data_IF_622365403995
#
_entry.id   IF_622365403995
#
_cell.length_a   1.000
_cell.length_b   1.000
_cell.length_c   1.000
_cell.angle_alpha   90.00
_cell.angle_beta   90.00
_cell.angle_gamma   90.00
#
_symmetry.space_group_name_H-M   'P 1'
#
loop_
_entity.id
_entity.type
_entity.pdbx_description
1 polymer ?
#
# COMPACT_ATOMS: atom_id res chain seq x y z
N UNK A 1 9.65 0.18 29.99
CA UNK A 1 10.61 0.63 28.55
C UNK A 1 10.88 -0.54 27.76
N UNK A 2 11.60 -1.77 27.92
CA UNK A 2 12.10 -3.07 26.97
C UNK A 2 10.64 -3.48 26.47
N UNK A 3 9.40 -3.60 27.03
CA UNK A 3 8.45 -4.73 27.67
C UNK A 3 7.57 -3.79 26.13
N UNK A 4 7.38 -2.58 26.27
CA UNK A 4 6.96 -1.57 25.40
C UNK A 4 6.85 -1.42 23.48
N UNK A 5 8.62 -1.00 23.52
CA UNK A 5 9.14 -1.24 22.62
C UNK A 5 8.61 -2.39 21.84
N UNK A 6 9.02 -4.11 21.96
CA UNK A 6 8.89 -5.21 21.57
C UNK A 6 7.21 -5.53 21.21
N UNK A 7 6.72 -4.92 21.94
CA UNK A 7 4.82 -5.23 21.80
C UNK A 7 4.85 -4.61 20.33
N UNK A 8 5.10 -3.25 20.13
CA UNK A 8 5.02 -2.15 18.47
C UNK A 8 5.57 -3.32 17.70
N UNK A 9 7.06 -4.04 17.87
CA UNK A 9 7.58 -4.95 16.91
C UNK A 9 6.91 -6.02 16.50
N UNK A 10 5.79 -6.33 17.40
CA UNK A 10 4.94 -8.00 17.47
C UNK A 10 4.39 -7.57 16.30
N UNK A 11 3.38 -6.45 16.74
CA UNK A 11 2.01 -5.75 15.58
C UNK A 11 2.82 -5.92 14.35
N UNK A 12 4.13 -4.83 14.17
CA UNK A 12 4.64 -4.97 13.23
C UNK A 12 4.79 -6.10 12.01
N UNK A 13 5.80 -7.03 12.66
CA UNK A 13 6.09 -8.66 12.69
C UNK A 13 4.16 -9.23 11.74
N UNK A 14 3.46 -9.21 12.39
CA UNK A 14 1.98 -9.32 12.35
C UNK A 14 1.28 -8.92 11.00
N UNK A 15 1.45 -7.89 10.71
CA UNK A 15 0.95 -6.78 9.64
C UNK A 15 1.45 -7.18 8.36
N UNK A 16 2.83 -7.75 8.40
CA UNK A 16 4.28 -8.00 7.29
C UNK A 16 3.84 -9.44 6.87
N UNK A 17 3.22 -10.51 7.99
CA UNK A 17 3.07 -11.74 7.39
C UNK A 17 1.25 -12.05 6.37
N UNK A 18 0.60 -10.84 6.98
CA UNK A 18 -0.91 -11.03 5.91
C UNK A 18 -0.37 -11.07 4.09
N UNK A 19 0.72 -9.91 4.11
CA UNK A 19 0.99 -9.31 2.52
C UNK A 19 1.28 -10.16 1.77
N UNK A 20 2.18 -11.24 2.52
CA UNK A 20 3.00 -12.36 1.61
C UNK A 20 1.87 -13.45 1.29
N UNK A 21 0.97 -13.59 1.75
CA UNK A 21 -0.04 -14.34 1.01
C UNK A 21 -0.91 -14.05 -0.59
N UNK A 22 -0.80 -12.89 -0.64
CA UNK A 22 -1.52 -12.28 -1.91
C UNK A 22 -0.63 -12.11 -3.51
N UNK A 23 0.40 -12.51 -2.68
CA UNK A 23 1.52 -12.24 -4.23
C UNK A 23 2.01 -13.40 -4.97
N UNK A 24 0.82 -14.21 -4.88
CA UNK A 24 1.12 -15.42 -5.66
C UNK A 24 0.63 -15.99 -6.74
N UNK A 25 0.86 -15.10 -8.23
CA UNK A 25 -0.14 -15.43 -9.15
C UNK A 25 -0.14 -14.71 -10.07
N UNK A 26 0.99 -14.91 -11.38
CA UNK A 26 1.10 -14.17 -12.47
C UNK A 26 1.99 -14.22 -13.26
N UNK A 27 2.03 -14.86 -14.64
CA UNK A 27 3.06 -14.76 -15.58
C UNK A 27 2.00 -14.54 -16.41
N UNK A 28 2.64 -13.43 -17.21
CA UNK A 28 2.22 -12.44 -18.76
C UNK A 28 2.79 -12.29 -19.45
N UNK A 29 3.10 -12.79 -20.76
CA UNK A 29 2.99 -13.08 -22.06
C UNK A 29 2.06 -11.72 -23.12
N UNK A 30 2.66 -10.80 -23.02
CA UNK A 30 3.15 -9.87 -24.37
C UNK A 30 2.19 -9.55 -25.53
N UNK A 31 0.73 -8.67 -25.89
CA UNK A 31 1.37 -7.88 -27.15
C UNK A 31 0.01 -7.34 -27.30
N UNK A 32 -0.26 -5.64 -27.90
CA UNK A 32 0.19 -4.91 -28.79
C UNK A 32 -1.33 -4.26 -29.40
N UNK A 33 -1.75 -3.00 -29.27
CA UNK A 33 -1.59 -2.00 -30.06
C UNK A 33 -2.90 -1.53 -30.72
N UNK A 34 -3.57 -0.56 -30.61
CA UNK A 34 -4.20 0.41 -31.73
C UNK A 34 -5.13 1.97 -31.06
N UNK A 35 -4.50 3.16 -31.60
CA UNK A 35 -4.80 4.03 -31.97
C UNK A 35 -6.19 4.89 -31.60
N UNK A 36 -6.59 6.14 -30.92
CA UNK A 36 -7.16 7.26 -31.22
C UNK A 36 -8.11 7.41 -31.74
N UNK A 37 -9.21 8.42 -31.44
CA UNK A 37 -9.62 9.80 -31.99
C UNK A 37 -9.91 10.60 -31.14
N UNK A 38 -10.19 12.04 -31.33
CA UNK A 38 -10.51 13.30 -30.38
C UNK A 38 -11.35 14.09 -30.78
N UNK A 39 -12.48 14.16 -29.55
CA UNK A 39 -13.54 15.18 -29.83
C UNK A 39 -14.31 15.40 -28.38
N UNK A 40 -13.56 16.78 -27.72
CA UNK A 40 -13.99 17.39 -26.46
C UNK A 40 -14.73 16.29 -25.19
N UNK A 41 -13.80 15.32 -25.38
CA UNK A 41 -14.31 14.34 -24.44
C UNK A 41 -13.75 14.02 -23.14
N UNK A 42 -14.18 13.52 -22.13
CA UNK A 42 -14.24 13.15 -21.09
C UNK A 42 -12.44 12.09 -21.38
N UNK A 43 -11.92 12.44 -20.23
CA UNK A 43 -10.29 12.29 -20.09
C UNK A 43 -10.73 10.23 -21.01
N UNK A 44 -9.96 10.14 -22.20
CA UNK A 44 -9.67 9.04 -22.88
C UNK A 44 -9.66 8.00 -21.91
N UNK A 45 -10.02 7.10 -22.00
CA UNK A 45 -9.85 5.87 -21.04
C UNK A 45 -8.78 5.27 -21.32
N UNK A 46 -7.92 4.79 -20.53
CA UNK A 46 -6.46 4.22 -20.27
C UNK A 46 -6.40 2.80 -21.22
N UNK A 47 -5.63 2.39 -21.98
CA UNK A 47 -5.50 1.38 -22.69
C UNK A 47 -6.13 0.09 -21.42
N UNK A 48 -6.26 -1.08 -21.88
CA UNK A 48 -6.48 -2.38 -20.97
C UNK A 48 -5.32 -2.71 -20.27
N UNK A 49 -4.58 -2.71 -21.39
CA UNK A 49 -2.92 -2.98 -21.02
C UNK A 49 -2.11 -2.14 -19.93
N UNK A 50 -2.20 -0.90 -19.99
CA UNK A 50 -1.80 0.17 -19.50
C UNK A 50 -2.64 0.23 -18.05
N UNK A 51 -3.38 -0.24 -17.94
CA UNK A 51 -4.77 -0.19 -16.75
C UNK A 51 -4.14 -1.11 -15.81
N UNK A 52 -3.94 -2.50 -16.54
CA UNK A 52 -3.11 -3.95 -15.76
C UNK A 52 -2.02 -3.58 -15.53
N UNK A 53 -1.26 -2.80 -16.20
CA UNK A 53 0.32 -2.48 -15.71
C UNK A 53 0.68 -1.81 -14.26
N UNK A 54 -0.63 -0.66 -14.21
CA UNK A 54 -0.98 -0.16 -12.67
C UNK A 54 -1.42 -1.15 -11.86
N UNK A 55 -2.17 -1.95 -12.13
CA UNK A 55 -1.94 -2.34 -11.04
C UNK A 55 -1.62 -4.04 -10.49
N UNK A 56 -0.86 -3.98 -11.52
CA UNK A 56 0.45 -4.95 -11.28
C UNK A 56 1.26 -4.09 -10.32
N UNK A 57 1.87 -3.01 -10.72
CA UNK A 57 2.38 -1.72 -9.98
C UNK A 57 1.90 -1.95 -8.89
N UNK A 58 0.75 -1.89 -7.65
CA UNK A 58 -0.07 -1.96 -6.37
C UNK A 58 0.93 -3.37 -6.04
N UNK A 59 1.59 -4.48 -6.30
CA UNK A 59 1.95 -6.04 -6.06
C UNK A 59 3.26 -5.17 -5.61
N UNK A 60 4.46 -4.44 -6.35
CA UNK A 60 5.33 -4.00 -6.27
C UNK A 60 5.64 -2.87 -4.99
N UNK A 61 4.53 -2.40 -4.76
CA UNK A 61 4.92 -1.24 -4.36
C UNK A 61 4.30 -1.20 -2.96
N UNK A 62 3.82 -3.06 -2.96
CA UNK A 62 3.13 -3.88 -1.33
C UNK A 62 4.61 -4.56 -1.31
N UNK A 63 5.22 -5.06 -2.07
CA UNK A 63 6.55 -5.20 -1.60
C UNK A 63 7.38 -4.47 -1.34
N UNK A 64 7.24 -3.02 -1.65
CA UNK A 64 8.31 -1.99 -1.53
C UNK A 64 7.87 -1.97 0.18
N UNK A 65 6.38 -1.44 0.57
CA UNK A 65 6.61 -1.31 1.59
C UNK A 65 6.65 -2.49 2.73
N UNK A 66 6.54 -3.78 2.64
CA UNK A 66 7.15 -4.80 3.26
C UNK A 66 8.74 -4.20 3.41
N UNK A 67 9.27 -4.01 2.69
CA UNK A 67 10.82 -4.01 2.92
C UNK A 67 11.20 -2.79 3.49
N UNK A 68 10.49 -1.82 3.45
CA UNK A 68 10.77 -0.69 4.23
C UNK A 68 10.32 -0.64 5.55
N UNK A 69 9.50 -1.64 5.63
CA UNK A 69 8.68 -1.79 7.46
C UNK A 69 10.30 -2.66 7.86
N UNK A 70 10.12 -4.22 7.02
CA UNK A 70 11.49 -4.45 7.72
C UNK A 70 12.97 -3.90 8.02
N UNK A 71 13.00 -2.94 7.19
CA UNK A 71 13.95 -1.78 7.31
C UNK A 71 14.16 -0.95 8.62
N UNK A 72 12.77 -0.67 8.89
CA UNK A 72 12.40 0.11 9.83
C UNK A 72 13.17 -1.10 11.44
N UNK A 73 12.36 -2.12 10.99
CA UNK A 73 12.76 -3.22 12.82
C UNK A 73 13.88 -3.02 12.54
N UNK A 74 15.06 -3.38 11.75
CA UNK A 74 16.47 -3.27 11.77
C UNK A 74 16.65 -1.92 12.30
N UNK A 75 16.47 -1.00 11.64
CA UNK A 75 16.55 0.25 12.27
C UNK A 75 16.53 0.72 13.23
N UNK A 76 15.28 0.35 13.98
CA UNK A 76 14.89 0.59 15.06
C UNK A 76 15.84 -0.03 15.87
N UNK A 77 16.44 -1.55 16.10
CA UNK A 77 16.80 -2.66 16.83
C UNK A 77 18.34 -1.68 16.85
N UNK A 78 19.15 -1.39 16.31
CA UNK A 78 20.39 -0.73 15.96
C UNK A 78 20.91 1.14 16.51
N UNK A 79 19.71 1.45 16.04
CA UNK A 79 20.00 2.98 16.51
C UNK A 79 18.62 3.55 16.96
N UNK A 80 18.06 2.73 17.99
CA UNK A 80 17.03 3.57 18.70
C UNK A 80 17.25 5.04 19.44
N UNK A 81 18.84 5.28 19.56
CA UNK A 81 19.02 6.89 20.40
C UNK A 81 19.66 7.41 18.97
N UNK A 82 19.68 6.94 17.99
CA UNK A 82 19.32 8.02 16.75
C UNK A 82 18.31 8.42 16.08
N UNK A 83 17.49 9.31 16.76
CA UNK A 83 16.21 10.05 16.17
C UNK A 83 16.14 10.10 14.78
N UNK A 84 16.88 10.50 14.07
CA UNK A 84 17.43 10.86 12.68
C UNK A 84 17.17 9.82 11.86
N UNK A 85 17.90 8.87 12.37
CA UNK A 85 17.83 7.66 11.38
C UNK A 85 16.73 6.58 11.67
N UNK A 86 16.14 7.19 12.81
CA UNK A 86 14.76 6.38 13.00
C UNK A 86 13.94 6.73 12.40
N UNK A 87 13.66 8.20 12.51
CA UNK A 87 12.55 9.18 11.81
C UNK A 87 12.49 8.85 10.27
N UNK A 88 13.81 8.71 9.30
CA UNK A 88 14.33 8.31 7.80
C UNK A 88 13.62 6.95 8.11
N UNK A 89 13.84 6.19 8.64
CA UNK A 89 13.11 4.88 8.17
C UNK A 89 11.82 4.71 8.19
N UNK A 90 10.96 5.60 8.83
CA UNK A 90 9.67 5.56 9.44
C UNK A 90 9.24 6.69 8.07
N UNK A 91 9.63 7.46 7.37
CA UNK A 91 9.53 8.23 6.26
C UNK A 91 9.39 7.40 5.29
N UNK A 92 10.35 6.44 5.11
CA UNK A 92 10.62 5.33 3.54
C UNK A 92 9.32 4.58 3.94
N UNK A 93 8.89 4.01 4.85
CA UNK A 93 7.51 3.54 4.91
C UNK A 93 6.45 4.38 4.52
N UNK A 94 6.38 5.83 5.17
CA UNK A 94 5.18 6.53 4.36
C UNK A 94 5.00 6.83 3.30
N UNK A 95 6.42 6.64 2.25
CA UNK A 95 6.82 7.26 0.86
C UNK A 95 6.05 6.01 -0.06
N UNK A 96 6.48 4.66 1.04
CA UNK A 96 5.64 3.51 0.26
C UNK A 96 4.80 3.52 -0.56
N UNK A 97 3.36 4.09 0.19
CA UNK A 97 2.09 4.28 -0.04
C UNK A 97 1.79 5.13 -1.51
N UNK A 98 2.80 5.99 -2.14
CA UNK A 98 2.85 6.84 -3.17
C UNK A 98 1.83 6.18 -4.25
N UNK A 99 2.42 4.98 -5.03
CA UNK A 99 1.92 4.17 -6.21
C UNK A 99 0.30 4.00 -5.54
N UNK A 100 -0.34 3.71 -4.45
CA UNK A 100 -1.50 3.37 -3.97
C UNK A 100 -2.21 5.07 -4.53
N UNK A 101 -2.09 6.04 -3.66
CA UNK A 101 -2.15 7.44 -4.38
C UNK A 101 -2.42 7.83 -5.57
N UNK A 102 -1.32 7.33 -6.54
CA UNK A 102 -0.81 7.25 -7.99
C UNK A 102 -2.02 6.27 -8.84
N UNK A 103 -2.51 5.47 -7.97
CA UNK A 103 -3.87 4.55 -8.80
C UNK A 103 -4.88 4.96 -8.25
N UNK A 104 -5.04 5.73 -7.26
CA UNK A 104 -6.15 5.97 -6.82
C UNK A 104 -6.91 7.61 -7.57
N UNK A 105 -5.71 8.00 -8.14
CA UNK A 105 -5.94 9.06 -9.24
C UNK A 105 -6.12 8.95 -10.38
N UNK A 106 -6.33 7.56 -10.65
CA UNK A 106 -6.41 7.08 -12.29
C UNK A 106 -8.21 7.67 -12.50
N UNK A 107 -7.77 8.99 -13.13
CA UNK A 107 -9.53 9.61 -13.59
C UNK A 107 -10.17 8.49 -13.99
N UNK A 108 -9.80 7.90 -15.51
CA UNK A 108 -10.60 7.31 -16.12
C UNK A 108 -9.80 5.98 -16.12
N UNK A 109 -10.25 4.93 -15.99
CA UNK A 109 -9.57 3.25 -15.89
C UNK A 109 -10.09 2.71 -17.03
N UNK A 110 -9.43 1.46 -18.18
CA UNK A 110 -9.84 0.82 -19.07
C UNK A 110 -11.11 0.68 -18.78
N UNK A 111 -11.83 1.15 -20.42
CA UNK A 111 -13.69 0.37 -19.87
C UNK A 111 -13.42 -0.95 -19.94
N UNK A 112 -15.07 -1.02 -19.12
CA UNK A 112 -15.08 -2.38 -18.58
C UNK A 112 -14.84 -2.94 -17.20
N UNK A 113 -13.91 -1.87 -16.47
CA UNK A 113 -13.14 -1.69 -15.50
C UNK A 113 -13.63 -1.13 -14.53
N UNK A 114 -14.47 -0.19 -14.83
CA UNK A 114 -15.08 1.10 -14.05
C UNK A 114 -15.57 0.56 -12.41
N UNK A 115 -16.12 -0.14 -12.21
CA UNK A 115 -16.55 -0.80 -10.78
C UNK A 115 -15.56 -1.52 -10.66
N UNK A 116 -14.78 -2.06 -10.86
CA UNK A 116 -13.95 -2.82 -9.69
C UNK A 116 -12.83 -1.30 -9.85
N UNK A 117 -12.46 -0.98 -10.68
CA UNK A 117 -11.20 0.16 -10.37
C UNK A 117 -11.96 1.05 -9.47
N UNK A 118 -13.38 1.20 -9.53
CA UNK A 118 -13.74 2.70 -8.23
C UNK A 118 -13.27 1.75 -6.78
N UNK A 119 -13.59 0.23 -6.20
CA UNK A 119 -13.40 -0.51 -5.49
C UNK A 119 -11.89 -0.59 -5.24
N UNK A 120 -10.79 -0.71 -6.04
CA UNK A 120 -9.52 -0.87 -6.02
C UNK A 120 -8.60 0.36 -5.65
N UNK A 121 -9.34 1.20 -6.27
CA UNK A 121 -8.76 3.28 -5.91
C UNK A 121 -9.59 3.36 -4.91
N UNK A 122 -10.52 3.11 -4.05
CA UNK A 122 -10.73 3.11 -2.63
C UNK A 122 -10.39 2.61 -1.36
N UNK A 123 -9.89 1.47 -2.18
CA UNK A 123 -9.05 0.69 -0.85
C UNK A 123 -7.58 0.67 -1.22
N UNK A 124 -7.04 1.29 -2.20
CA UNK A 124 -5.67 1.73 -2.14
C UNK A 124 -5.59 3.72 -1.30
N UNK A 125 -6.63 4.10 -1.36
CA UNK A 125 -6.95 5.87 -0.39
C UNK A 125 -6.81 5.17 0.62
N UNK A 126 -7.54 4.59 1.36
CA UNK A 126 -7.95 3.86 2.10
C UNK A 126 -6.51 3.35 3.17
N UNK A 127 -5.98 2.28 1.77
CA UNK A 127 -4.35 2.41 3.04
C UNK A 127 -3.35 3.12 3.14
N UNK A 128 -3.46 4.43 1.89
CA UNK A 128 -2.67 5.16 1.77
C UNK A 128 -2.78 5.95 2.87
N UNK A 129 -4.09 6.29 3.65
CA UNK A 129 -4.45 7.26 4.51
C UNK A 129 -4.04 6.52 6.02
N UNK A 130 -4.28 4.97 6.11
CA UNK A 130 -3.62 4.35 6.94
C UNK A 130 -2.62 4.22 7.38
N UNK A 131 -1.54 4.62 6.16
CA UNK A 131 -0.32 4.47 6.60
C UNK A 131 0.53 5.77 7.13
N UNK A 132 -0.70 6.75 6.49
CA UNK A 132 -0.39 7.84 7.43
C UNK A 132 -0.27 7.99 8.80
N UNK A 133 -1.39 7.88 9.09
CA UNK A 133 -1.78 7.23 10.62
C UNK A 133 -0.96 6.45 11.41
N UNK A 134 -0.41 4.97 10.40
CA UNK A 134 0.38 4.28 11.17
C UNK A 134 1.75 5.15 11.73
N UNK A 135 2.90 5.76 10.47
CA UNK A 135 3.46 6.24 10.51
C UNK A 135 3.46 7.75 11.97
N UNK A 136 2.25 8.35 11.93
CA UNK A 136 2.40 9.50 13.22
C UNK A 136 2.40 8.85 14.24
N UNK A 137 1.83 7.52 14.42
CA UNK A 137 1.50 7.02 15.15
C UNK A 137 2.71 6.46 16.19
N UNK A 138 3.58 6.12 15.09
CA UNK A 138 5.60 5.48 15.17
C UNK A 138 5.89 6.65 15.52
N UNK A 139 5.59 7.76 15.17
CA UNK A 139 6.68 8.75 15.83
C UNK A 139 6.00 9.05 16.75
N UNK A 140 4.77 9.63 17.18
CA UNK A 140 4.69 9.97 18.57
C UNK A 140 5.22 9.35 19.28
N UNK A 141 5.12 7.88 19.13
CA UNK A 141 4.78 6.85 20.64
C UNK A 141 6.71 6.88 20.75
N UNK A 142 7.92 6.78 19.30
CA UNK A 142 9.00 6.75 19.30
C UNK A 142 9.77 8.47 20.06
N UNK A 143 8.99 9.53 19.61
CA UNK A 143 9.23 11.05 20.03
C UNK A 143 8.69 11.08 21.86
N UNK A 144 8.01 10.79 21.80
CA UNK A 144 6.74 11.61 23.29
C UNK A 144 7.23 9.95 24.45
N UNK A 145 7.35 9.56 23.91
CA UNK A 145 7.22 7.60 24.69
C UNK A 145 5.94 7.15 25.00
N UNK A 146 5.05 7.36 23.98
CA UNK A 146 3.43 7.51 23.94
C UNK A 146 3.34 5.96 24.25
N UNK A 147 2.34 5.64 24.52
CA UNK A 147 1.79 3.97 24.21
C UNK A 147 -0.03 4.56 23.53
N UNK A 148 0.14 4.41 22.00
CA UNK A 148 -1.16 4.34 21.53
C UNK A 148 -1.69 3.25 21.59
N UNK A 149 -3.01 2.78 21.75
CA UNK A 149 -3.69 1.72 22.02
C UNK A 149 -3.93 1.67 20.35
N UNK A 150 -2.85 0.91 19.94
CA UNK A 150 -2.99 0.00 18.63
C UNK A 150 -3.62 -0.69 18.14
N UNK A 151 -5.05 -1.08 19.13
CA UNK A 151 -5.36 -2.24 18.68
C UNK A 151 -6.50 -2.18 17.59
N UNK A 152 -7.38 -0.95 17.45
CA UNK A 152 -7.97 -0.57 16.72
C UNK A 152 -7.07 0.01 15.38
N UNK A 153 -6.24 0.00 15.24
CA UNK A 153 -5.09 0.49 13.61
C UNK A 153 -4.58 -0.87 13.32
N UNK A 154 -4.63 -2.06 14.31
CA UNK A 154 -3.88 -3.44 13.79
C UNK A 154 -4.79 -3.74 13.39
N UNK A 155 -6.17 -3.62 13.77
CA UNK A 155 -7.72 -4.19 13.06
C UNK A 155 -8.17 -3.67 12.11
N UNK A 156 -7.89 -2.43 11.63
CA UNK A 156 -7.88 -1.42 10.32
C UNK A 156 -7.27 -1.65 9.48
N UNK A 157 -6.06 -1.74 9.31
CA UNK A 157 -5.21 -2.20 8.78
C UNK A 157 -5.21 -3.64 8.15
N UNK A 158 -5.50 -4.77 9.43
CA UNK A 158 -5.95 -5.83 8.26
C UNK A 158 -6.81 -5.81 7.21
N UNK A 159 -8.15 -4.98 8.19
CA UNK A 159 -9.47 -5.00 7.18
C UNK A 159 -9.11 -4.48 5.82
N UNK A 160 -7.90 -3.05 6.10
CA UNK A 160 -7.56 -2.83 4.71
C UNK A 160 -6.57 -3.46 3.54
N UNK A 161 -6.29 -4.35 4.21
CA UNK A 161 -5.26 -4.99 3.50
C UNK A 161 -6.06 -6.41 2.80
N UNK A 162 -6.84 -6.49 3.38
CA UNK A 162 -7.89 -8.19 3.20
C UNK A 162 -8.81 -7.60 1.71
N UNK A 163 -9.29 -5.85 2.09
CA UNK A 163 -10.42 -5.55 0.76
C UNK A 163 -9.35 -5.29 0.14
N UNK A 164 -8.20 -4.59 0.06
CA UNK A 164 -7.15 -4.29 -1.08
C UNK A 164 -6.73 -5.84 -2.12
N UNK A 165 -6.47 -6.82 -1.22
CA UNK A 165 -6.29 -7.79 -1.79
C UNK A 165 -7.74 -8.58 -2.44
N UNK A 166 -8.84 -8.49 -2.15
CA UNK A 166 -10.13 -8.77 -2.64
C UNK A 166 -10.50 -8.09 -3.84
N UNK A 167 -10.02 -6.54 -3.83
CA UNK A 167 -10.02 -5.65 -4.66
C UNK A 167 -9.02 -6.06 -6.27
N UNK A 168 -7.87 -6.01 -5.74
CA UNK A 168 -7.24 -6.52 -7.00
C UNK A 168 -7.65 -8.51 -7.55
N UNK A 169 -7.96 -9.12 -7.05
CA UNK A 169 -8.44 -10.31 -7.96
C UNK A 169 -10.07 -9.94 -8.43
N UNK A 170 -10.65 -9.27 -7.44
CA UNK A 170 -11.68 -8.65 -8.44
C UNK A 170 -11.49 -8.27 -9.72
N UNK A 171 -10.33 -7.13 -10.03
CA UNK A 171 -10.02 -6.82 -10.98
C UNK A 171 -9.73 -7.72 -12.16
N UNK A 172 -8.68 -8.53 -11.75
CA UNK A 172 -8.27 -10.40 -12.33
C UNK A 172 -9.46 -10.91 -13.03
N UNK A 173 -10.65 -10.86 -12.65
CA UNK A 173 -11.38 -11.70 -12.95
C UNK A 173 -12.28 -10.72 -14.20
N UNK A 174 -12.44 -9.63 -14.27
CA UNK A 174 -12.69 -9.17 -15.66
C UNK A 174 -12.26 -9.46 -16.89
N UNK A 175 -13.16 -10.01 -17.19
CA UNK A 175 -12.82 -10.90 -19.12
C UNK A 175 -12.39 -9.97 -19.87
#
# INVERSE_FOLDING_TARGET
>A
MKSLKTRILSALCAALMLLSLAACGGESGNADGGAADAGDSAPASMSKEDYLAEVEGLNSAGEEFTVATAEFVSTYLQNMDDADAVNASVEKIRESKQAFLDFQAIAAPAEGYEDVHTALAKDCGDFGGLIDEYCDVLLDTITSGGTPDTADLEARMQTVVESLAASIAAVEAVE
#
